data_IF_026039162548
#
_entry.id   IF_026039162548
#
_cell.length_a   1.000
_cell.length_b   1.000
_cell.length_c   1.000
_cell.angle_alpha   90.00
_cell.angle_beta   90.00
_cell.angle_gamma   90.00
#
_symmetry.space_group_name_H-M   'P 1'
#
loop_
_entity.id
_entity.type
_entity.pdbx_description
1 polymer ?
#
# COMPACT_ATOMS: atom_id res chain seq x y z
N UNK A 1 0.52 14.02 27.56
CA UNK A 1 0.83 12.39 28.36
C UNK A 1 0.98 11.96 26.87
N UNK A 2 2.34 10.89 26.80
CA UNK A 2 2.63 10.42 25.49
C UNK A 2 2.20 9.06 25.84
N UNK A 3 0.98 9.01 24.81
CA UNK A 3 0.47 7.37 24.45
C UNK A 3 -1.16 7.33 24.80
N UNK A 4 -1.44 7.77 25.44
CA UNK A 4 -3.12 8.06 25.07
C UNK A 4 -4.17 8.63 24.13
N UNK A 5 -3.37 9.13 23.47
CA UNK A 5 -3.61 8.94 22.09
C UNK A 5 -3.50 7.99 20.88
N UNK A 6 -2.35 7.23 21.64
CA UNK A 6 -2.10 6.10 20.78
C UNK A 6 -2.71 4.82 20.82
N UNK A 7 -3.23 5.02 22.32
CA UNK A 7 -3.92 3.47 22.72
C UNK A 7 -5.72 3.59 22.61
N UNK A 8 -6.46 5.24 22.73
CA UNK A 8 -7.17 5.39 22.06
C UNK A 8 -7.52 5.30 20.24
N UNK A 9 -6.70 5.45 19.53
CA UNK A 9 -6.70 5.81 18.25
C UNK A 9 -6.84 3.79 17.73
N UNK A 10 -5.87 3.02 18.64
CA UNK A 10 -5.63 1.84 18.23
C UNK A 10 -6.76 1.14 18.82
N UNK A 11 -7.52 1.44 19.54
CA UNK A 11 -9.15 1.00 20.58
C UNK A 11 -10.31 1.34 19.15
N UNK A 12 -10.34 2.28 19.03
CA UNK A 12 -10.64 2.95 17.87
C UNK A 12 -11.30 2.27 16.24
N UNK A 13 -9.46 1.65 15.76
CA UNK A 13 -9.25 0.93 14.78
C UNK A 13 -9.87 -0.52 14.67
N UNK A 14 -9.64 -0.55 16.35
CA UNK A 14 -10.41 -2.46 16.69
C UNK A 14 -12.19 -2.28 16.30
N UNK A 15 -12.74 -1.54 17.09
CA UNK A 15 -13.76 -1.44 16.91
C UNK A 15 -14.72 -1.24 15.58
N UNK A 16 -13.74 -0.17 14.99
CA UNK A 16 -14.05 0.22 13.65
C UNK A 16 -14.11 -0.84 12.64
N UNK A 17 -12.94 -1.76 12.79
CA UNK A 17 -12.94 -2.99 12.09
C UNK A 17 -13.86 -3.89 12.51
N UNK A 18 -14.10 -4.14 13.71
CA UNK A 18 -14.83 -5.24 13.72
C UNK A 18 -16.08 -4.81 13.26
N UNK A 19 -16.83 -3.73 13.67
CA UNK A 19 -18.17 -3.16 12.94
C UNK A 19 -18.15 -3.41 11.14
N UNK A 20 -17.24 -3.04 11.38
CA UNK A 20 -16.97 -3.37 9.61
C UNK A 20 -16.72 -4.23 9.16
N UNK A 21 -16.47 -5.53 9.88
CA UNK A 21 -16.49 -6.93 9.46
C UNK A 21 -18.20 -7.38 9.43
N UNK A 22 -18.66 -6.43 10.69
CA UNK A 22 -20.39 -7.73 10.81
C UNK A 22 -20.84 -6.93 9.61
N UNK A 23 -20.49 -5.57 9.50
CA UNK A 23 -21.41 -5.03 8.30
C UNK A 23 -21.02 -5.46 6.72
N UNK A 24 -20.09 -5.89 6.58
CA UNK A 24 -19.43 -6.29 5.13
C UNK A 24 -20.30 -7.12 4.65
N UNK A 25 -21.25 -8.19 5.47
CA UNK A 25 -22.08 -8.71 4.63
C UNK A 25 -23.34 -8.24 3.72
N UNK A 26 -22.78 -6.84 4.10
CA UNK A 26 -23.96 -6.08 3.23
C UNK A 26 -23.36 -5.53 1.79
N UNK A 27 -22.24 -5.46 1.44
CA UNK A 27 -21.85 -4.43 0.41
C UNK A 27 -21.32 -5.28 -0.47
N UNK A 28 -21.86 -4.71 -1.42
CA UNK A 28 -21.45 -5.40 -3.00
C UNK A 28 -19.83 -5.48 -3.41
N UNK A 29 -19.86 -6.95 -3.36
CA UNK A 29 -17.81 -7.20 -3.37
C UNK A 29 -17.30 -6.31 -4.51
N UNK A 30 -17.96 -5.89 -5.60
CA UNK A 30 -17.49 -4.54 -6.77
C UNK A 30 -16.98 -3.30 -5.77
N UNK A 31 -18.09 -2.95 -5.15
CA UNK A 31 -17.65 -1.76 -4.07
C UNK A 31 -16.49 -1.53 -3.41
N UNK A 32 -16.55 -2.62 -2.47
CA UNK A 32 -15.29 -3.54 -1.65
C UNK A 32 -14.38 -3.49 -2.85
N UNK A 33 -14.22 -4.16 -3.83
CA UNK A 33 -12.85 -3.71 -4.79
C UNK A 33 -12.26 -2.40 -5.52
N UNK A 34 -13.83 -1.73 -5.92
CA UNK A 34 -13.21 -0.36 -6.13
C UNK A 34 -12.84 0.50 -5.45
N UNK A 35 -13.21 0.72 -3.98
CA UNK A 35 -12.84 1.40 -2.91
C UNK A 35 -11.61 0.95 -2.86
N UNK A 36 -10.78 -0.10 -2.80
CA UNK A 36 -9.78 -0.95 -2.49
C UNK A 36 -8.11 -0.11 -3.64
N UNK A 37 -9.25 -0.31 -4.49
CA UNK A 37 -8.17 0.03 -5.63
C UNK A 37 -8.50 1.89 -5.59
N UNK A 38 -9.15 2.16 -5.42
CA UNK A 38 -9.30 3.84 -5.31
C UNK A 38 -7.81 4.25 -3.65
N UNK A 39 -7.89 3.40 -2.94
CA UNK A 39 -7.53 3.66 -1.59
C UNK A 39 -5.72 3.57 -1.71
N UNK A 40 -5.63 2.42 -2.34
CA UNK A 40 -4.14 1.69 -2.97
C UNK A 40 -3.45 3.12 -3.77
N UNK A 41 -4.56 3.78 -4.96
CA UNK A 41 -4.07 4.83 -5.54
C UNK A 41 -3.88 6.37 -4.42
N UNK A 42 -4.96 6.12 -3.61
CA UNK A 42 -4.59 7.47 -2.62
C UNK A 42 -3.22 7.45 -1.78
N UNK A 43 -3.31 6.26 -1.47
CA UNK A 43 -1.96 5.94 -0.85
C UNK A 43 -0.61 6.21 -0.99
N UNK A 44 -0.79 6.05 -2.29
CA UNK A 44 0.31 6.20 -3.43
C UNK A 44 0.62 7.90 -3.61
N UNK A 45 -0.37 8.73 -3.57
CA UNK A 45 -0.54 9.85 -3.39
C UNK A 45 -0.11 10.26 -2.43
N UNK A 46 -0.54 10.23 -1.33
CA UNK A 46 -0.15 10.15 -0.27
C UNK A 46 1.50 10.21 0.67
N UNK A 47 2.14 8.80 -0.14
CA UNK A 47 3.21 8.68 0.05
C UNK A 47 4.30 9.53 -0.76
N UNK A 48 3.92 9.78 -1.82
CA UNK A 48 5.01 10.59 -2.83
C UNK A 48 4.62 11.99 -2.24
N UNK A 49 3.81 12.77 -1.60
CA UNK A 49 3.38 13.74 -0.90
C UNK A 49 4.14 14.03 0.18
N UNK A 50 4.32 13.23 0.87
CA UNK A 50 5.06 12.75 1.86
C UNK A 50 6.41 13.35 1.79
N UNK A 51 7.35 12.01 1.24
CA UNK A 51 8.62 12.18 0.79
C UNK A 51 9.12 13.50 -0.20
N UNK A 52 8.55 13.92 -1.16
CA UNK A 52 8.70 15.32 -1.82
C UNK A 52 8.78 16.47 -0.74
N UNK A 53 8.06 16.51 0.03
CA UNK A 53 7.60 17.03 1.43
C UNK A 53 8.91 17.38 2.40
N UNK A 54 9.58 16.31 2.58
CA UNK A 54 10.29 16.16 3.21
C UNK A 54 11.96 16.41 2.35
N UNK A 55 12.34 16.20 0.97
CA UNK A 55 13.21 16.03 0.26
C UNK A 55 13.47 17.66 -0.47
N UNK A 56 12.14 17.80 -0.63
CA UNK A 56 11.97 19.60 -1.19
C UNK A 56 11.93 20.88 -0.49
N UNK A 57 13.47 21.01 0.02
CA UNK A 57 13.59 21.85 1.22
C UNK A 57 13.44 23.57 0.82
N UNK A 58 12.65 25.30 0.88
CA UNK A 58 12.99 25.98 0.40
C UNK A 58 14.01 26.24 1.15
N UNK A 59 15.11 26.54 0.73
CA UNK A 59 16.37 27.38 1.93
C UNK A 59 16.80 28.33 1.38
N UNK A 60 17.02 29.56 1.75
CA UNK A 60 17.73 30.88 1.39
C UNK A 60 17.32 30.95 -0.02
N UNK A 61 16.08 31.22 -0.19
CA UNK A 61 15.44 31.52 -1.41
C UNK A 61 15.65 30.53 -3.10
N UNK A 62 16.12 29.57 -2.51
CA UNK A 62 16.63 28.45 -3.08
C UNK A 62 15.80 26.61 -2.86
N UNK A 63 15.36 26.28 -3.78
CA UNK A 63 14.81 24.68 -3.93
C UNK A 63 15.93 24.13 -3.62
N UNK A 64 16.49 23.28 -2.47
CA UNK A 64 17.79 22.66 -2.62
C UNK A 64 16.45 20.85 -2.01
N UNK A 65 17.50 19.98 -2.83
CA UNK A 65 17.13 19.06 -3.03
C UNK A 65 17.79 17.97 -1.53
N UNK A 66 17.37 17.33 -0.63
CA UNK A 66 17.62 16.90 0.49
C UNK A 66 17.03 15.05 0.73
N UNK A 67 18.20 14.54 0.97
CA UNK A 67 17.54 12.76 1.63
C UNK A 67 17.29 12.09 0.04
N UNK A 68 18.40 12.51 -1.44
CA UNK A 68 18.48 12.10 -1.96
C UNK A 68 18.74 10.21 -2.00
N UNK A 69 19.96 10.05 -1.05
CA UNK A 69 20.32 9.01 -0.69
C UNK A 69 19.65 7.98 0.20
N UNK A 70 18.63 8.89 0.69
CA UNK A 70 17.91 7.78 1.54
C UNK A 70 16.86 7.37 0.60
N UNK A 71 16.43 8.52 -0.27
CA UNK A 71 15.75 8.15 -1.33
C UNK A 71 16.03 6.78 -2.19
N UNK A 72 17.16 7.07 -3.04
CA UNK A 72 17.94 5.75 -3.56
C UNK A 72 17.67 4.30 -2.80
N UNK A 73 17.95 4.41 -1.50
CA UNK A 73 17.83 3.00 -0.71
C UNK A 73 16.37 2.96 -0.37
N UNK A 74 15.63 3.66 -0.04
CA UNK A 74 14.25 3.25 -0.08
C UNK A 74 13.29 2.56 -1.50
N UNK A 75 14.02 3.10 -2.70
CA UNK A 75 13.48 2.65 -4.02
C UNK A 75 14.06 1.24 -3.84
N UNK A 76 15.92 0.94 -3.70
CA UNK A 76 16.38 -0.35 -4.14
C UNK A 76 15.74 -1.26 -2.94
N UNK A 77 15.64 -0.92 -1.76
CA UNK A 77 14.55 -2.02 -0.72
C UNK A 77 13.03 -2.09 -1.62
N UNK A 78 12.59 -1.48 -1.73
CA UNK A 78 11.08 -1.58 -2.18
C UNK A 78 11.17 -2.06 -3.15
N UNK A 79 11.81 -2.21 -4.68
CA UNK A 79 12.17 -2.89 -5.37
C UNK A 79 12.52 -4.19 -5.57
N UNK A 80 13.32 -4.79 -4.05
CA UNK A 80 13.73 -5.90 -3.90
C UNK A 80 12.54 -6.54 -3.16
N UNK A 81 11.77 -5.69 -2.22
CA UNK A 81 11.00 -6.36 -2.26
C UNK A 81 9.72 -6.82 -2.93
N UNK A 82 9.61 -5.85 -3.91
CA UNK A 82 8.41 -6.15 -5.14
C UNK A 82 8.49 -7.70 -5.87
N UNK A 83 10.23 -7.42 -6.10
CA UNK A 83 10.79 -9.01 -6.72
C UNK A 83 10.78 -9.81 -6.30
N UNK A 84 10.34 -10.15 -4.42
CA UNK A 84 9.98 -11.15 -3.96
C UNK A 84 8.75 -11.76 -4.27
N UNK A 85 8.04 -10.59 -4.01
CA UNK A 85 6.31 -10.80 -4.10
C UNK A 85 5.64 -11.13 -5.38
N UNK A 86 6.52 -10.73 -6.68
CA UNK A 86 6.47 -10.83 -7.89
C UNK A 86 6.89 -12.42 -8.60
N UNK A 87 7.70 -12.72 -7.88
CA UNK A 87 8.28 -14.35 -8.16
C UNK A 87 7.19 -15.06 -7.31
N UNK A 88 6.71 -14.91 -6.31
CA UNK A 88 5.22 -15.85 -6.01
C UNK A 88 4.43 -15.67 -7.01
N UNK A 89 3.67 -14.45 -7.24
CA UNK A 89 2.63 -14.33 -8.14
C UNK A 89 2.85 -14.96 -9.44
N UNK A 90 4.59 -15.07 -9.58
CA UNK A 90 4.57 -15.67 -11.28
C UNK A 90 4.38 -17.01 -10.96
N UNK A 91 4.69 -17.27 -10.38
CA UNK A 91 4.69 -18.79 -10.40
C UNK A 91 3.09 -19.44 -9.78
N UNK A 92 1.83 -18.54 -8.77
CA UNK A 92 1.13 -18.78 -9.07
C UNK A 92 -0.16 -18.58 -9.91
N UNK A 93 0.28 -17.51 -11.32
CA UNK A 93 -0.65 -17.67 -12.61
C UNK A 93 0.05 -17.87 -13.50
N UNK A 94 1.54 -18.46 -13.82
CA UNK A 94 2.27 -19.59 -14.53
C UNK A 94 1.71 -20.87 -14.21
N UNK A 95 1.32 -21.48 -13.21
CA UNK A 95 0.90 -22.42 -13.09
C UNK A 95 -0.98 -22.44 -13.56
N UNK A 96 -1.46 -21.60 -13.59
CA UNK A 96 -2.85 -21.68 -14.49
C UNK A 96 -2.94 -21.53 -16.08
N UNK A 97 -1.62 -21.67 -16.53
CA UNK A 97 -1.18 -21.19 -17.82
C UNK A 97 -0.21 -22.14 -18.26
N UNK A 98 -0.09 -23.14 -17.54
CA UNK A 98 0.97 -24.15 -17.80
C UNK A 98 0.47 -25.34 -17.63
N UNK A 99 -1.22 -25.63 -17.00
CA UNK A 99 -1.94 -26.38 -17.56
C UNK A 99 -2.76 -26.16 -18.75
N UNK A 100 -2.23 -27.29 -19.79
CA UNK A 100 -3.23 -27.50 -21.23
C UNK A 100 -4.24 -27.50 -20.76
N UNK A 101 -5.42 -26.28 -20.52
CA UNK A 101 -6.89 -26.67 -20.16
C UNK A 101 -7.78 -27.06 -21.77
N UNK A 102 -6.77 -27.82 -22.60
CA UNK A 102 -7.43 -28.58 -23.70
C UNK A 102 -7.60 -30.12 -23.34
N UNK A 103 -7.78 -30.29 -22.45
CA UNK A 103 -7.64 -32.09 -22.04
C UNK A 103 -8.51 -32.08 -20.79
N UNK A 104 -9.39 -31.46 -20.62
CA UNK A 104 -10.37 -31.94 -19.50
C UNK A 104 -11.66 -31.64 -20.45
N UNK A 105 -12.64 -32.65 -20.37
CA UNK A 105 -13.38 -33.05 -21.88
C UNK A 105 -14.57 -31.83 -21.84
#
# INVERSE_FOLDING_TARGET
MIGLGTIANTIAVIIGGGIGLFLKKGIKKSLQDSLLQAMGIAVLFISIGGTLSQMLVFKDGHLETTGTMLMIFSLLVGTLIGEIINSNLYWRYGYYWSTPRWFIW
#
